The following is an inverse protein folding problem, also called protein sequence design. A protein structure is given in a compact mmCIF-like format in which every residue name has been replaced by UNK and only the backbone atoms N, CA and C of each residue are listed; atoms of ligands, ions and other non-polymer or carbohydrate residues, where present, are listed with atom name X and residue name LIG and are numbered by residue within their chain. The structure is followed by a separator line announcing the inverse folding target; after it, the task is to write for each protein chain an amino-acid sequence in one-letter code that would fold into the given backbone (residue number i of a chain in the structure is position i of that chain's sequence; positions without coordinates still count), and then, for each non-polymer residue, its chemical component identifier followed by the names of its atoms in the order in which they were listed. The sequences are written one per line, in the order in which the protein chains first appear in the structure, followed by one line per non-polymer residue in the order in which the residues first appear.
data_IF_110645070099
#
_entry.id   IF_110645070099
#
_cell.length_a   1.000
_cell.length_b   1.000
_cell.length_c   1.000
_cell.angle_alpha   90.00
_cell.angle_beta   90.00
_cell.angle_gamma   90.00
#
_symmetry.space_group_name_H-M   'P 1'
#
loop_
_entity.id
_entity.type
_entity.pdbx_description
1 polymer ?
#
# COMPACT_ATOMS: atom_id res chain seq x y z
N UNK A 1 -20.96 24.67 6.10
CA UNK A 1 -19.37 25.54 6.93
C UNK A 1 -18.45 24.61 6.27
N UNK A 2 -17.59 25.51 6.48
CA UNK A 2 -15.66 24.91 6.51
C UNK A 2 -15.52 24.09 7.60
N UNK A 3 -15.21 22.51 7.24
CA UNK A 3 -15.61 21.56 7.85
C UNK A 3 -13.68 21.73 8.23
N UNK A 4 -13.22 22.00 9.52
CA UNK A 4 -11.49 22.46 9.64
C UNK A 4 -10.30 20.89 9.60
N UNK A 5 -9.58 20.97 8.82
CA UNK A 5 -8.64 20.54 8.68
C UNK A 5 -8.33 18.84 9.89
N UNK A 6 -8.77 19.57 10.84
CA UNK A 6 -8.65 18.68 12.54
C UNK A 6 -9.98 17.52 12.35
N UNK A 7 -10.82 17.83 11.67
CA UNK A 7 -11.84 17.15 11.43
C UNK A 7 -12.00 15.80 10.51
N UNK A 8 -12.56 14.84 10.98
CA UNK A 8 -12.75 13.66 9.89
C UNK A 8 -14.13 14.12 9.28
N UNK A 9 -14.32 13.19 8.22
CA UNK A 9 -15.22 13.53 7.15
C UNK A 9 -15.66 11.98 6.58
N UNK A 10 -17.52 11.83 7.50
CA UNK A 10 -17.96 10.47 6.96
C UNK A 10 -18.06 10.75 5.42
N UNK A 11 -17.97 11.26 4.69
CA UNK A 11 -18.41 11.68 3.45
C UNK A 11 -16.82 10.97 2.68
N UNK A 12 -15.51 11.47 3.30
CA UNK A 12 -14.47 11.48 2.80
C UNK A 12 -13.66 9.43 3.02
N UNK A 13 -14.63 9.17 4.16
CA UNK A 13 -13.96 8.17 4.96
C UNK A 13 -14.63 6.79 3.35
N UNK A 14 -16.16 7.14 3.51
CA UNK A 14 -16.60 6.24 2.88
C UNK A 14 -16.27 6.17 1.25
N UNK A 15 -15.87 7.56 0.85
CA UNK A 15 -15.13 7.62 -0.45
C UNK A 15 -13.92 7.10 -0.81
N UNK A 16 -13.18 7.03 0.02
CA UNK A 16 -11.81 6.66 0.34
C UNK A 16 -11.59 4.86 0.97
N UNK A 17 -12.83 4.08 1.75
CA UNK A 17 -12.59 2.88 2.26
C UNK A 17 -13.57 1.96 1.80
N UNK A 18 -14.81 2.54 1.65
CA UNK A 18 -15.83 1.70 1.18
C UNK A 18 -15.73 0.80 -0.11
N UNK A 19 -15.86 1.45 -1.00
CA UNK A 19 -15.29 1.27 -2.65
C UNK A 19 -14.43 0.33 -2.75
N UNK A 20 -13.30 -0.18 -1.35
CA UNK A 20 -12.33 -1.25 -1.57
C UNK A 20 -12.74 -2.26 -0.78
N UNK A 21 -13.74 -2.09 -0.35
CA UNK A 21 -14.09 -3.24 0.55
C UNK A 21 -15.22 -3.83 -0.27
N UNK A 22 -16.22 -3.14 -1.08
CA UNK A 22 -16.89 -3.76 -2.11
C UNK A 22 -16.36 -4.39 -3.54
N UNK A 23 -15.28 -4.73 -3.43
CA UNK A 23 -14.38 -5.65 -4.68
C UNK A 23 -15.03 -6.83 -4.12
N UNK A 24 -14.67 -7.29 -2.81
CA UNK A 24 -14.58 -8.34 -1.78
C UNK A 24 -16.24 -9.17 -1.21
N UNK A 25 -17.45 -8.12 -1.76
CA UNK A 25 -18.53 -8.92 -1.48
C UNK A 25 -18.97 -10.33 -2.43
N UNK A 26 -19.64 -11.35 -1.30
CA UNK A 26 -19.99 -10.45 0.08
C UNK A 26 -19.33 -10.52 1.14
N UNK A 27 -19.34 -9.01 1.56
CA UNK A 27 -18.76 -8.99 2.82
C UNK A 27 -18.68 -9.08 4.43
N UNK A 28 -17.52 -9.63 4.77
CA UNK A 28 -17.95 -10.38 6.54
C UNK A 28 -17.65 -9.29 7.30
N UNK A 29 -17.28 -7.95 6.75
CA UNK A 29 -16.89 -7.15 7.75
C UNK A 29 -16.48 -5.56 6.96
N UNK A 30 -16.59 -4.95 7.60
CA UNK A 30 -16.03 -3.11 6.85
C UNK A 30 -14.71 -3.08 5.98
N UNK A 31 -14.05 -4.50 6.74
CA UNK A 31 -12.73 -4.25 6.28
C UNK A 31 -11.75 -5.66 5.57
N UNK A 32 -12.66 -6.08 5.04
CA UNK A 32 -11.94 -7.54 4.09
C UNK A 32 -10.97 -7.28 3.46
N UNK A 33 -10.81 -6.06 2.67
CA UNK A 33 -10.17 -5.40 1.76
C UNK A 33 -8.43 -5.47 2.32
N UNK A 34 -8.15 -5.16 3.65
CA UNK A 34 -7.26 -5.71 4.26
C UNK A 34 -6.57 -6.74 4.12
N UNK A 35 -6.80 -7.82 4.39
CA UNK A 35 -6.60 -9.10 4.38
C UNK A 35 -7.31 -10.45 3.63
N UNK A 36 -7.38 -11.00 3.12
CA UNK A 36 -7.56 -12.92 2.95
C UNK A 36 -7.33 -13.49 4.27
N UNK A 37 -7.14 -13.05 4.96
CA UNK A 37 -6.57 -14.32 6.42
C UNK A 37 -8.04 -13.36 7.22
N UNK A 38 -8.92 -14.31 7.76
CA UNK A 38 -10.12 -13.25 8.80
C UNK A 38 -9.50 -13.40 9.84
N UNK A 39 -8.82 -14.32 10.49
CA UNK A 39 -7.86 -13.99 11.94
C UNK A 39 -7.52 -12.60 11.72
N UNK A 40 -6.62 -12.04 10.39
CA UNK A 40 -5.79 -10.68 10.99
C UNK A 40 -6.94 -9.54 10.50
N UNK A 41 -7.98 -9.94 9.98
CA UNK A 41 -8.62 -8.86 9.78
C UNK A 41 -9.66 -8.52 11.26
N UNK A 42 -10.00 -9.69 11.86
CA UNK A 42 -10.12 -9.50 13.26
C UNK A 42 -9.59 -8.86 14.21
N UNK A 43 -7.80 -9.26 14.07
CA UNK A 43 -7.33 -9.14 15.23
C UNK A 43 -7.20 -7.12 14.79
N UNK A 44 -7.71 -6.64 13.41
CA UNK A 44 -7.50 -5.93 13.22
C UNK A 44 -8.79 -4.72 14.01
N UNK A 45 -10.13 -5.18 13.85
CA UNK A 45 -11.29 -5.19 14.58
C UNK A 45 -10.91 -5.05 16.42
N UNK A 46 -10.29 -5.76 16.53
CA UNK A 46 -10.64 -5.99 17.70
C UNK A 46 -9.16 -4.58 18.72
N UNK A 47 -8.26 -3.94 18.10
CA UNK A 47 -7.51 -3.08 18.51
C UNK A 47 -8.31 -2.13 18.50
N UNK A 48 -8.34 -1.23 19.57
CA UNK A 48 -8.67 -0.16 19.67
C UNK A 48 -8.11 0.80 18.79
N UNK A 49 -6.83 0.37 18.51
CA UNK A 49 -6.08 1.68 17.61
C UNK A 49 -6.01 1.82 16.07
N UNK A 50 -6.55 0.67 15.76
CA UNK A 50 -6.87 0.50 14.73
C UNK A 50 -8.05 1.37 14.07
N UNK A 51 -8.72 1.39 12.70
CA UNK A 51 -9.74 1.98 12.14
C UNK A 51 -10.24 3.18 12.49
N UNK A 52 -9.34 4.00 13.16
CA UNK A 52 -9.77 4.96 13.32
C UNK A 52 -10.11 6.51 11.77
N UNK A 53 -10.80 7.18 11.90
CA UNK A 53 -11.28 8.11 10.83
C UNK A 53 -9.67 8.99 10.79
N UNK A 54 -9.57 8.88 9.64
CA UNK A 54 -8.62 10.19 9.07
C UNK A 54 -8.80 11.43 8.89
N UNK A 55 -8.49 12.51 9.55
CA UNK A 55 -8.86 14.05 9.39
C UNK A 55 -8.79 14.17 7.85
N UNK A 56 -9.64 15.54 7.49
CA UNK A 56 -9.29 16.04 5.88
C UNK A 56 -7.59 16.85 5.86
N UNK A 57 -7.32 16.93 6.77
CA UNK A 57 -6.09 17.64 6.65
C UNK A 57 -5.29 16.52 6.11
N UNK A 58 -4.90 15.08 7.22
CA UNK A 58 -4.60 13.99 6.60
C UNK A 58 -4.47 13.62 5.39
N UNK A 59 -5.91 13.45 4.83
CA UNK A 59 -5.82 13.25 3.36
C UNK A 59 -5.43 14.13 2.50
N UNK A 60 -5.60 14.81 2.91
CA UNK A 60 -5.18 16.38 2.13
C UNK A 60 -3.69 16.48 1.38
N UNK A 61 -2.96 16.20 2.58
CA UNK A 61 -1.37 16.28 2.65
C UNK A 61 -0.72 15.06 2.34
N UNK A 62 -1.77 14.17 2.64
CA UNK A 62 -1.42 12.76 1.65
C UNK A 62 -1.38 12.60 0.08
N UNK A 63 -2.20 13.38 0.14
CA UNK A 63 -2.28 13.31 -1.66
C UNK A 63 -1.96 13.73 -2.30
N UNK A 64 -1.03 15.49 -1.63
CA UNK A 64 -0.26 16.27 -2.24
C UNK A 64 1.24 15.55 -2.30
N UNK A 65 1.58 14.36 -1.03
CA UNK A 65 2.45 13.87 -1.05
C UNK A 65 2.37 13.27 -2.08
N UNK A 66 1.74 12.33 -2.42
CA UNK A 66 1.73 11.41 -3.21
C UNK A 66 2.07 11.99 -4.76
N UNK A 67 0.89 13.12 -5.17
CA UNK A 67 1.00 13.89 -6.49
C UNK A 67 2.35 14.76 -6.57
N UNK A 68 3.44 14.96 -5.38
CA UNK A 68 4.16 15.16 -5.49
C UNK A 68 5.53 14.18 -5.73
N UNK A 69 5.71 13.00 -4.94
CA UNK A 69 6.57 12.03 -5.34
C UNK A 69 6.36 11.44 -6.73
N UNK A 70 5.14 11.11 -7.42
CA UNK A 70 4.55 10.41 -8.57
C UNK A 70 5.36 10.91 -10.26
N UNK A 71 5.36 12.59 -9.80
CA UNK A 71 6.09 13.35 -10.80
C UNK A 71 6.99 13.02 -11.25
N UNK A 72 7.55 12.42 -12.57
CA UNK A 72 8.55 12.25 -13.19
C UNK A 72 10.16 12.84 -12.91
N UNK A 73 10.09 14.04 -12.84
CA UNK A 73 10.53 15.01 -12.21
C UNK A 73 11.74 15.00 -11.22
N UNK A 74 10.87 14.45 -10.31
CA UNK A 74 11.07 14.25 -8.47
C UNK A 74 11.84 13.32 -8.53
N UNK A 75 11.10 11.65 -9.33
CA UNK A 75 11.91 10.72 -9.54
C UNK A 75 13.06 10.15 -9.76
N UNK A 76 13.77 11.42 -10.98
CA UNK A 76 14.75 11.67 -11.91
C UNK A 76 15.79 12.22 -10.62
N UNK A 77 15.61 12.21 -9.33
CA UNK A 77 16.14 13.12 -8.90
C UNK A 77 16.94 12.63 -7.55
N UNK A 78 16.65 11.07 -7.16
CA UNK A 78 16.60 9.73 -6.71
C UNK A 78 17.81 9.43 -6.96
N UNK A 79 18.40 8.80 -6.20
CA UNK A 79 19.81 8.28 -6.05
C UNK A 79 19.77 6.85 -6.70
N UNK A 80 20.29 7.18 -8.02
CA UNK A 80 19.51 5.69 -9.36
C UNK A 80 20.21 4.29 -8.82
N UNK A 81 21.35 4.41 -8.27
CA UNK A 81 21.96 3.07 -7.31
C UNK A 81 21.86 2.29 -5.95
N UNK A 82 20.53 3.22 -5.64
CA UNK A 82 19.92 2.61 -4.41
C UNK A 82 18.80 1.61 -5.28
N UNK A 83 18.94 0.50 -4.79
CA UNK A 83 17.94 -0.52 -5.32
C UNK A 83 16.45 -0.78 -4.64
N UNK A 84 15.66 -0.84 -5.62
CA UNK A 84 14.06 -0.62 -4.85
C UNK A 84 13.32 -1.31 -5.20
N UNK A 85 12.79 -2.35 -4.31
CA UNK A 85 11.95 -3.32 -4.34
C UNK A 85 10.42 -2.87 -3.69
N UNK A 86 9.82 -3.71 -4.61
CA UNK A 86 8.06 -3.19 -4.80
C UNK A 86 7.25 -4.31 -4.51
N UNK A 87 6.79 -4.43 -3.26
CA UNK A 87 5.74 -5.94 -2.92
C UNK A 87 4.53 -5.27 -2.53
N UNK A 88 3.60 -6.21 -3.30
CA UNK A 88 2.16 -5.75 -3.00
C UNK A 88 1.12 -7.07 -3.34
N UNK A 89 -0.10 -7.32 -2.26
CA UNK A 89 -0.95 -7.96 -2.87
C UNK A 89 -1.20 -8.11 -4.23
N UNK A 90 -1.59 -8.84 -4.95
CA UNK A 90 -2.39 -9.07 -6.09
C UNK A 90 -3.73 -8.30 -6.48
N UNK A 91 -4.30 -8.35 -5.20
CA UNK A 91 -5.77 -8.15 -5.12
C UNK A 91 -5.85 -7.08 -4.11
N UNK A 92 -4.48 -6.10 -3.49
CA UNK A 92 -4.85 -5.08 -3.16
C UNK A 92 -6.04 -4.11 -4.03
N UNK A 93 -6.99 -3.42 -3.19
CA UNK A 93 -7.38 -2.66 -3.68
C UNK A 93 -7.13 -0.90 -3.90
N UNK A 94 -6.11 -0.94 -2.87
CA UNK A 94 -5.32 0.53 -2.97
C UNK A 94 -4.63 0.55 -4.22
N UNK A 95 -3.28 -0.60 -4.06
CA UNK A 95 -2.70 -0.56 -5.56
C UNK A 95 -3.56 -1.07 -6.55
N UNK A 96 -4.75 -0.78 -6.83
CA UNK A 96 -5.73 -1.44 -8.18
C UNK A 96 -5.66 -1.93 -8.64
N UNK A 97 -5.40 -2.97 -8.17
CA UNK A 97 -5.60 -4.38 -8.13
C UNK A 97 -4.22 -4.94 -8.73
N UNK A 98 -3.59 -4.58 -8.38
CA UNK A 98 -1.82 -4.76 -8.65
C UNK A 98 -1.21 -3.63 -10.08
N UNK A 99 -2.38 -3.06 -10.72
CA UNK A 99 -2.18 -2.00 -12.02
C UNK A 99 -1.43 -0.78 -11.04
N UNK A 100 -1.36 -0.40 -10.03
CA UNK A 100 -1.30 0.89 -9.56
C UNK A 100 0.59 0.73 -9.36
N UNK A 101 0.73 -0.29 -8.38
CA UNK A 101 2.10 -1.05 -8.73
C UNK A 101 2.80 -1.35 -9.40
N UNK A 102 2.70 -1.82 -11.00
CA UNK A 102 2.84 -1.98 -11.71
C UNK A 102 3.49 -0.60 -12.77
N UNK A 103 2.34 0.47 -12.43
CA UNK A 103 3.01 1.90 -12.70
C UNK A 103 3.57 2.85 -11.98
N UNK A 104 3.79 2.29 -10.64
CA UNK A 104 4.26 2.78 -10.03
C UNK A 104 6.16 1.93 -10.16
N UNK A 105 6.52 0.98 -10.42
CA UNK A 105 7.26 0.41 -11.21
C UNK A 105 8.14 1.04 -12.23
N UNK A 106 7.23 0.73 -13.33
CA UNK A 106 7.51 1.30 -14.52
C UNK A 106 8.07 3.01 -14.20
N UNK A 107 7.83 3.55 -13.73
CA UNK A 107 8.10 4.82 -13.54
C UNK A 107 9.29 5.01 -12.69
N UNK A 108 9.89 4.36 -11.88
CA UNK A 108 11.24 4.17 -11.37
C UNK A 108 12.20 4.03 -12.38
N UNK A 109 11.63 2.54 -12.98
CA UNK A 109 12.81 2.21 -14.33
C UNK A 109 12.68 3.46 -15.20
N UNK A 110 11.40 4.22 -15.57
CA UNK A 110 11.57 5.50 -16.55
C UNK A 110 12.74 6.48 -16.10
N UNK A 111 12.77 6.68 -15.11
CA UNK A 111 13.73 7.74 -13.92
C UNK A 111 14.69 7.42 -14.05
N UNK A 112 14.97 6.44 -14.34
CA UNK A 112 16.57 5.87 -14.58
C UNK A 112 17.30 4.73 -12.75
N UNK A 113 16.52 4.49 -12.18
CA UNK A 113 16.89 3.78 -11.06
C UNK A 113 17.20 2.75 -11.69
N UNK A 114 18.55 2.21 -11.30
CA UNK A 114 19.52 0.77 -12.57
C UNK A 114 19.17 -0.64 -11.87
N UNK A 115 18.75 -0.78 -10.46
CA UNK A 115 17.88 -1.91 -9.84
C UNK A 115 16.13 -1.29 -9.34
N UNK A 116 15.69 -1.92 -9.97
CA UNK A 116 14.64 -1.81 -9.58
C UNK A 116 13.52 -3.57 -9.44
N UNK A 117 12.73 -3.81 -9.13
CA UNK A 117 12.20 -5.64 -8.38
C UNK A 117 10.96 -5.48 -8.44
N UNK A 118 10.27 -5.91 -8.81
CA UNK A 118 8.55 -6.18 -8.13
C UNK A 118 8.59 -7.64 -8.47
N UNK A 119 7.05 -7.75 -7.29
CA UNK A 119 6.36 -9.13 -7.21
C UNK A 119 5.31 -8.40 -6.53
N UNK A 120 4.34 -9.24 -6.87
CA UNK A 120 3.19 -9.17 -6.55
C UNK A 120 2.35 -10.68 -6.44
N UNK A 121 1.79 -11.22 -5.34
CA UNK A 121 1.51 -11.97 -4.27
C UNK A 121 -0.35 -12.42 -4.62
N UNK A 122 0.13 -13.19 -5.50
CA UNK A 122 -1.51 -14.07 -5.94
C UNK A 122 -2.57 -14.20 -4.53
N UNK A 123 -3.71 -13.80 -5.08
CA UNK A 123 -4.28 -13.44 -3.44
C UNK A 123 -4.55 -12.95 -2.49
N UNK A 124 -3.42 -12.33 -2.47
CA UNK A 124 -3.24 -11.28 -0.89
C UNK A 124 -3.51 -9.76 -1.40
N UNK A 125 -3.61 -9.26 -0.37
CA UNK A 125 -4.57 -8.14 -0.54
C UNK A 125 -3.73 -6.97 0.34
N UNK A 126 -4.07 -6.43 1.15
CA UNK A 126 -3.60 -4.89 1.57
C UNK A 126 -2.14 -5.23 2.16
N UNK A 127 -2.47 -5.67 3.52
CA UNK A 127 -1.43 -6.37 4.60
C UNK A 127 -0.58 -7.50 4.23
N UNK A 128 0.26 -7.32 3.61
CA UNK A 128 0.92 -8.60 2.47
C UNK A 128 1.61 -9.29 4.01
N UNK A 129 2.36 -8.26 4.94
CA UNK A 129 3.20 -8.93 5.98
C UNK A 129 2.17 -9.50 6.97
N UNK A 130 0.67 -9.82 6.94
CA UNK A 130 -0.27 -10.14 7.76
C UNK A 130 -0.87 -11.51 7.38
N UNK A 131 -0.76 -11.38 5.61
CA UNK A 131 -1.44 -12.16 4.78
C UNK A 131 -1.17 -13.61 4.92
N UNK A 132 -2.12 -14.58 4.61
CA UNK A 132 -2.07 -16.03 4.67
C UNK A 132 -0.53 -16.20 4.21
N UNK A 133 -0.06 -15.68 3.34
CA UNK A 133 1.40 -15.93 2.32
C UNK A 133 2.43 -15.20 3.03
N UNK A 134 2.21 -14.61 4.25
CA UNK A 134 2.88 -13.50 5.43
C UNK A 134 4.36 -14.48 5.22
N UNK A 135 4.75 -15.71 5.32
CA UNK A 135 5.91 -16.47 5.73
C UNK A 135 6.67 -15.92 3.75
N UNK A 136 6.37 -16.36 3.18
CA UNK A 136 6.81 -16.32 1.92
C UNK A 136 6.92 -14.99 1.65
N UNK A 137 6.48 -13.81 1.84
CA UNK A 137 6.64 -12.48 1.51
C UNK A 137 7.72 -11.93 2.64
N UNK A 138 8.03 -12.14 3.86
CA UNK A 138 9.32 -12.13 5.01
C UNK A 138 10.60 -13.33 4.76
N UNK A 139 10.25 -14.09 3.95
CA UNK A 139 11.61 -14.76 3.28
C UNK A 139 12.20 -13.93 2.19
N UNK A 140 11.25 -13.30 1.04
CA UNK A 140 11.23 -12.66 0.16
C UNK A 140 12.20 -11.53 0.27
N UNK A 141 11.78 -10.98 0.93
CA UNK A 141 11.81 -9.12 1.84
C UNK A 141 13.64 -9.91 1.95
N UNK A 142 14.18 -10.86 3.14
CA UNK A 142 14.90 -11.51 3.56
C UNK A 142 15.99 -11.52 2.59
N UNK A 143 15.72 -12.30 1.06
CA UNK A 143 16.75 -12.76 0.12
C UNK A 143 17.30 -11.41 -0.02
N UNK A 144 16.08 -10.15 -0.46
CA UNK A 144 16.43 -9.69 -1.20
C UNK A 144 17.51 -8.57 -0.64
N UNK A 145 17.06 -8.38 0.79
CA UNK A 145 17.96 -7.61 1.32
C UNK A 145 19.17 -8.16 1.43
N UNK A 146 19.77 -9.58 1.82
CA UNK A 146 20.88 -10.27 1.82
C UNK A 146 21.66 -10.04 0.63
N UNK A 147 20.92 -9.97 -0.84
CA UNK A 147 21.41 -9.70 -2.19
C UNK A 147 21.85 -8.61 -1.98
N UNK A 148 21.41 -7.32 -1.45
CA UNK A 148 21.59 -5.71 -1.65
C UNK A 148 22.80 -5.46 -0.15
N UNK A 149 22.92 -5.80 0.80
CA UNK A 149 23.58 -5.62 1.94
C UNK A 149 25.07 -5.76 1.71
N UNK A 150 25.96 -4.82 1.87
CA UNK A 150 27.23 -4.78 1.57
C UNK A 150 27.97 -6.27 1.72
N UNK A 151 28.70 -7.40 0.80
CA UNK A 151 29.28 -8.39 1.75
C UNK A 151 30.56 -7.34 2.41
N UNK A 152 31.15 -7.82 3.67
CA UNK A 152 31.50 -7.59 4.42
C UNK A 152 33.01 -7.64 4.33
#
# INVERSE_FOLDING_TARGET
RKVGDRHSSPLVNKLAFEAYNQKFAPNRTGYDWLSASTENVDQYLADPLCGGDPTIGLFREMLRGIACIEKQENLKRMNRNTPVLFLSGQDDPVGDMGKGVRRAYRSFCRSGVRDVEMKLYPGARHEILNETCRETVRQDVCRWLEAHLPKG
#
